data_IF_763267279576
#
_entry.id   IF_763267279576
#
_cell.length_a   1.000
_cell.length_b   1.000
_cell.length_c   1.000
_cell.angle_alpha   90.00
_cell.angle_beta   90.00
_cell.angle_gamma   90.00
#
_symmetry.space_group_name_H-M   'P 1'
#
loop_
_entity.id
_entity.type
_entity.pdbx_description
1 polymer ?
#
# COMPACT_ATOMS: atom_id res chain seq x y z
N UNK A 1 21.56 32.30 0.25
CA UNK A 1 20.13 31.34 0.17
C UNK A 1 20.58 30.91 -1.02
N UNK A 2 21.25 29.53 -1.27
CA UNK A 2 21.09 29.09 -1.96
C UNK A 2 20.40 28.31 -2.59
N UNK A 3 19.50 28.19 -4.01
CA UNK A 3 18.38 27.82 -4.13
C UNK A 3 18.61 26.12 -3.86
N UNK A 4 17.84 25.80 -3.23
CA UNK A 4 17.74 23.68 -2.97
C UNK A 4 16.72 23.17 -4.90
N UNK A 5 17.70 23.18 -5.49
CA UNK A 5 17.19 22.21 -7.07
C UNK A 5 16.20 21.36 -6.68
N UNK A 6 15.42 21.53 -7.75
CA UNK A 6 14.10 20.60 -7.73
C UNK A 6 14.38 19.40 -8.55
N UNK A 7 15.53 18.51 -8.72
CA UNK A 7 16.22 17.92 -9.03
C UNK A 7 16.91 16.75 -8.76
N UNK A 8 17.20 15.67 -8.28
CA UNK A 8 18.19 14.27 -7.79
C UNK A 8 19.14 14.93 -6.61
N UNK A 9 19.29 13.73 -5.89
CA UNK A 9 18.67 12.67 -5.23
C UNK A 9 18.22 12.55 -4.15
N UNK A 10 16.69 12.19 -4.20
CA UNK A 10 15.61 11.87 -2.74
C UNK A 10 14.45 12.82 -3.67
N UNK A 11 13.48 12.29 -4.70
CA UNK A 11 13.65 12.97 -5.72
C UNK A 11 11.65 13.38 -5.89
N UNK A 12 11.37 12.99 -4.23
CA UNK A 12 10.04 13.50 -4.25
C UNK A 12 9.82 13.15 -2.50
N UNK A 13 9.63 14.29 -1.90
CA UNK A 13 9.60 14.55 -0.15
C UNK A 13 8.21 13.49 0.33
N UNK A 14 8.24 12.65 1.14
CA UNK A 14 7.31 11.47 1.36
C UNK A 14 6.68 11.89 3.00
N UNK A 15 6.77 13.06 2.81
CA UNK A 15 6.07 14.19 4.19
C UNK A 15 7.07 13.52 5.68
N UNK A 16 5.64 12.84 6.45
CA UNK A 16 6.34 12.52 7.88
C UNK A 16 6.83 10.90 7.44
N UNK A 17 6.65 10.26 6.42
CA UNK A 17 7.22 8.92 6.32
C UNK A 17 8.67 9.15 5.94
N UNK A 18 9.49 10.15 5.46
CA UNK A 18 10.61 10.42 4.83
C UNK A 18 11.66 9.84 6.03
N UNK A 19 11.89 9.95 6.99
CA UNK A 19 12.39 9.56 7.97
C UNK A 19 12.35 7.57 8.12
N UNK A 20 11.24 7.19 7.66
CA UNK A 20 11.26 6.03 7.49
C UNK A 20 11.78 5.37 6.52
N UNK A 21 11.64 6.07 5.68
CA UNK A 21 12.06 5.42 4.37
C UNK A 21 13.63 4.85 3.58
N UNK A 22 13.69 3.64 3.29
CA UNK A 22 14.91 3.62 2.65
C UNK A 22 14.89 3.61 1.40
N UNK A 23 15.32 4.37 0.20
CA UNK A 23 15.50 4.32 -0.85
C UNK A 23 16.57 2.79 -1.77
N UNK A 24 16.28 2.07 -1.95
CA UNK A 24 17.16 1.03 -2.37
C UNK A 24 17.74 0.80 -3.84
N UNK A 25 17.61 1.79 -4.53
CA UNK A 25 18.57 2.00 -5.54
C UNK A 25 19.97 3.05 -5.58
N UNK A 26 20.40 2.81 -6.27
CA UNK A 26 21.72 3.58 -6.53
C UNK A 26 21.42 5.11 -6.79
N UNK A 27 22.05 5.90 -6.09
CA UNK A 27 22.03 7.65 -6.26
C UNK A 27 22.32 7.51 -7.45
N UNK A 28 21.70 8.53 -8.71
CA UNK A 28 21.47 9.08 -9.75
C UNK A 28 21.54 8.01 -10.35
N UNK A 29 20.88 6.63 -10.25
CA UNK A 29 20.06 6.27 -11.49
C UNK A 29 18.67 6.23 -11.38
N UNK A 30 17.75 5.85 -12.22
CA UNK A 30 16.23 6.18 -12.88
C UNK A 30 15.87 5.08 -12.24
N UNK A 31 14.96 4.30 -11.28
CA UNK A 31 14.84 3.40 -10.49
C UNK A 31 13.31 3.16 -11.58
N UNK A 32 13.05 1.85 -11.55
CA UNK A 32 11.98 1.31 -12.52
C UNK A 32 10.40 2.88 -12.33
N UNK A 33 9.73 3.06 -13.11
CA UNK A 33 8.42 3.78 -13.03
C UNK A 33 7.83 2.87 -12.28
N UNK A 34 7.80 1.89 -11.54
CA UNK A 34 6.64 1.23 -10.42
C UNK A 34 6.95 2.16 -8.74
N UNK A 35 8.81 2.02 -9.29
CA UNK A 35 9.11 2.63 -7.61
C UNK A 35 9.22 4.03 -7.79
N UNK A 36 9.06 4.71 -8.48
CA UNK A 36 8.53 5.85 -8.53
C UNK A 36 7.08 6.37 -8.30
N UNK A 37 6.61 5.38 -8.69
CA UNK A 37 4.97 5.60 -8.94
C UNK A 37 4.46 5.14 -7.18
N UNK A 38 5.41 4.37 -6.49
CA UNK A 38 5.16 4.22 -4.95
C UNK A 38 5.82 5.02 -4.34
N UNK A 39 7.09 5.51 -4.80
CA UNK A 39 7.22 7.54 -3.87
C UNK A 39 6.20 8.04 -3.93
N UNK A 40 5.35 8.40 -5.57
CA UNK A 40 4.61 9.34 -5.62
C UNK A 40 3.08 9.07 -4.73
N UNK A 41 2.75 7.88 -4.26
CA UNK A 41 2.15 6.87 -3.51
C UNK A 41 2.12 7.28 -1.80
N UNK A 42 3.29 7.30 -1.50
CA UNK A 42 4.00 7.86 -0.35
C UNK A 42 3.45 8.92 0.12
N UNK A 43 3.68 10.01 -1.32
CA UNK A 43 3.93 11.69 -0.88
C UNK A 43 2.54 11.96 -0.99
N UNK A 44 1.61 11.36 -1.38
CA UNK A 44 0.16 11.93 -1.53
C UNK A 44 -0.19 11.26 0.14
N UNK A 45 0.23 10.64 0.96
CA UNK A 45 -0.35 10.79 2.01
C UNK A 45 -0.47 11.80 3.18
N UNK A 46 -1.76 12.11 3.58
CA UNK A 46 -2.26 13.41 4.34
C UNK A 46 -1.23 13.78 5.38
N UNK A 47 -1.28 14.68 6.19
CA UNK A 47 -0.20 14.76 7.20
C UNK A 47 -0.52 14.15 8.16
N UNK A 48 -1.66 14.20 8.76
CA UNK A 48 -2.18 13.22 10.01
C UNK A 48 -2.23 12.01 10.16
N UNK A 49 -2.12 11.16 8.50
CA UNK A 49 -2.31 9.96 8.74
C UNK A 49 -0.74 9.52 8.94
N UNK A 50 0.25 10.47 7.93
CA UNK A 50 1.48 10.29 7.83
C UNK A 50 2.06 9.86 9.15
N UNK A 51 1.56 11.17 10.18
CA UNK A 51 2.58 11.02 11.26
C UNK A 51 2.11 9.44 11.83
N UNK A 52 0.96 9.14 12.14
CA UNK A 52 0.64 8.31 12.55
C UNK A 52 1.44 6.40 12.59
N UNK A 53 1.05 6.98 10.95
CA UNK A 53 1.98 5.38 10.27
C UNK A 53 3.11 6.00 10.83
N UNK A 54 4.24 7.11 10.72
CA UNK A 54 5.56 7.10 11.15
C UNK A 54 5.77 6.66 11.93
N UNK A 55 4.67 6.71 13.23
CA UNK A 55 5.13 6.17 14.26
C UNK A 55 4.44 4.62 14.35
N UNK A 56 3.79 4.18 13.75
CA UNK A 56 3.66 2.76 13.93
C UNK A 56 4.21 2.25 13.11
N UNK A 57 5.35 2.48 11.85
CA UNK A 57 5.81 1.93 11.01
C UNK A 57 7.62 1.89 11.50
N UNK A 58 7.74 1.19 12.56
CA UNK A 58 9.30 1.57 13.31
C UNK A 58 9.99 0.36 12.77
N UNK A 59 9.55 -0.87 11.88
CA UNK A 59 10.70 -1.08 10.89
C UNK A 59 10.69 -0.87 9.85
N UNK A 60 10.04 0.27 9.50
CA UNK A 60 10.63 1.29 8.06
C UNK A 60 9.95 1.00 7.09
N UNK A 61 9.99 1.56 6.14
CA UNK A 61 9.63 1.32 4.51
C UNK A 61 10.83 0.88 3.77
N UNK A 62 10.81 0.27 2.61
CA UNK A 62 11.67 0.00 1.66
C UNK A 62 11.18 -0.05 0.43
N UNK A 63 11.62 0.92 -0.66
CA UNK A 63 11.28 0.62 -1.60
C UNK A 63 12.44 0.77 -2.70
N UNK A 64 12.61 -0.45 -3.91
CA UNK A 64 13.09 -0.72 -4.69
C UNK A 64 12.81 -1.08 -5.97
N UNK A 65 14.13 -1.67 -6.69
CA UNK A 65 13.65 -2.77 -8.04
C UNK A 65 13.52 -4.40 -7.35
N UNK A 66 12.84 -4.73 -8.76
CA UNK A 66 12.92 -6.45 -8.00
C UNK A 66 11.33 -6.74 -7.59
N UNK A 67 11.01 -8.16 -6.64
CA UNK A 67 9.98 -8.83 -6.02
C UNK A 67 10.88 -8.01 -4.53
N UNK A 68 9.50 -8.54 -3.68
CA UNK A 68 10.02 -8.25 -2.29
C UNK A 68 11.32 -8.76 -1.63
N UNK A 69 11.58 -10.21 -2.13
CA UNK A 69 12.99 -11.17 -1.61
C UNK A 69 14.52 -10.24 -2.64
N UNK A 70 14.42 -9.25 -3.23
CA UNK A 70 15.14 -8.58 -3.67
C UNK A 70 15.37 -6.84 -2.97
N UNK A 71 14.71 -7.08 -1.93
CA UNK A 71 14.90 -5.64 -1.30
C UNK A 71 15.35 -5.81 0.08
N UNK A 72 16.02 -4.71 0.36
CA UNK A 72 16.98 -4.98 1.72
C UNK A 72 16.12 -5.36 3.16
N UNK A 73 16.52 -6.48 3.94
CA UNK A 73 16.19 -7.00 4.74
C UNK A 73 14.70 -7.94 4.52
N UNK A 74 14.51 -8.32 3.43
CA UNK A 74 13.43 -9.11 2.97
C UNK A 74 14.04 -10.23 2.29
N UNK A 75 15.26 -10.67 2.31
CA UNK A 75 16.06 -11.53 1.79
C UNK A 75 15.69 -12.92 2.13
N UNK A 76 14.89 -13.37 3.49
CA UNK A 76 14.53 -14.88 4.21
C UNK A 76 13.66 -15.03 3.36
N UNK A 77 12.98 -14.08 2.82
CA UNK A 77 11.59 -14.37 1.92
C UNK A 77 11.88 -15.43 0.62
N UNK A 78 12.75 -15.60 0.23
CA UNK A 78 13.23 -16.13 -1.06
C UNK A 78 13.46 -17.74 -0.51
N UNK A 79 12.53 -18.33 -1.45
CA UNK A 79 12.42 -19.84 -1.42
C UNK A 79 10.99 -19.82 -0.43
N UNK A 80 10.31 -19.10 0.06
CA UNK A 80 9.21 -19.04 1.30
C UNK A 80 7.82 -18.76 0.32
N UNK A 81 6.85 -19.87 0.52
CA UNK A 81 5.64 -20.00 -0.32
C UNK A 81 4.89 -18.98 0.24
N UNK A 82 4.21 -18.34 -1.07
CA UNK A 82 3.33 -17.10 -0.19
C UNK A 82 2.16 -17.79 0.51
N UNK A 83 1.38 -17.41 1.66
CA UNK A 83 0.45 -17.81 2.69
C UNK A 83 -0.91 -18.40 1.74
N UNK A 84 -1.32 -17.53 0.86
CA UNK A 84 -2.22 -17.63 0.14
C UNK A 84 -2.62 -17.91 -0.79
N UNK A 85 -1.66 -17.05 -2.19
CA UNK A 85 -1.82 -17.54 -3.69
C UNK A 85 -0.74 -18.77 -4.03
N UNK A 86 -1.30 -19.48 -4.51
CA UNK A 86 -0.09 -20.21 -5.17
C UNK A 86 1.13 -19.53 -6.17
N UNK A 87 2.24 -19.83 -5.20
CA UNK A 87 3.62 -19.16 -5.89
C UNK A 87 4.57 -18.88 -4.43
N UNK A 88 5.50 -18.20 -4.77
CA UNK A 88 6.61 -17.78 -4.30
C UNK A 88 7.01 -16.06 -3.81
N UNK A 89 7.47 -15.94 -2.67
CA UNK A 89 7.66 -14.16 -2.62
C UNK A 89 8.40 -13.63 -3.90
N UNK A 90 8.91 -14.55 -4.91
CA UNK A 90 10.08 -13.71 -5.73
C UNK A 90 8.54 -13.21 -6.79
N UNK A 91 7.79 -13.30 -6.63
CA UNK A 91 6.25 -12.73 -7.67
C UNK A 91 5.55 -11.85 -6.73
N UNK A 92 5.89 -11.36 -5.35
CA UNK A 92 5.24 -10.53 -4.94
C UNK A 92 5.93 -9.39 -4.99
N UNK A 93 4.98 -7.74 -5.66
CA UNK A 93 5.78 -6.53 -5.95
C UNK A 93 5.59 -5.96 -4.44
N UNK A 94 5.02 -6.15 -3.13
CA UNK A 94 4.73 -5.83 -2.36
C UNK A 94 4.46 -6.92 -0.82
N UNK A 95 4.99 -5.74 0.22
CA UNK A 95 4.56 -6.47 1.11
C UNK A 95 4.61 -5.84 2.74
N UNK A 96 3.29 -5.70 3.86
CA UNK A 96 3.39 -5.40 5.09
C UNK A 96 3.76 -6.48 5.93
N UNK A 97 4.67 -6.89 6.15
CA UNK A 97 5.19 -7.56 7.87
C UNK A 97 4.43 -6.83 8.56
N UNK A 98 2.74 -7.84 9.45
CA UNK A 98 3.14 -6.60 10.53
C UNK A 98 3.28 -7.04 11.93
N UNK A 99 4.80 -7.98 11.98
CA UNK A 99 5.02 -8.30 12.95
C UNK A 99 6.46 -7.08 13.59
N UNK A 100 7.06 -6.90 12.13
CA UNK A 100 8.01 -6.11 11.98
C UNK A 100 7.17 -4.46 12.07
N UNK A 101 6.45 -4.11 11.98
CA UNK A 101 5.68 -3.07 10.99
C UNK A 101 6.53 -2.47 10.38
N UNK A 102 6.95 -3.19 8.98
CA UNK A 102 7.53 -2.72 7.63
C UNK A 102 6.89 -3.00 6.77
N UNK A 103 7.25 -1.85 5.83
CA UNK A 103 6.48 -2.04 4.52
C UNK A 103 7.80 -2.29 3.45
N UNK A 104 7.41 -3.54 2.43
CA UNK A 104 8.59 -3.20 1.44
C UNK A 104 7.80 -3.27 -0.07
N UNK A 105 8.11 -2.39 -0.84
CA UNK A 105 7.92 -2.50 -2.38
C UNK A 105 8.73 -2.54 -3.87
N UNK A 106 8.45 -3.42 -3.96
CA UNK A 106 9.13 -3.94 -4.97
C UNK A 106 8.74 -3.42 -6.71
N UNK A 107 9.24 -3.81 -7.66
CA UNK A 107 8.64 -3.10 -9.20
C UNK A 107 8.12 -3.98 -9.87
N UNK A 108 7.89 -5.46 -9.31
CA UNK A 108 7.49 -6.60 -10.36
C UNK A 108 6.16 -6.76 -10.25
N UNK A 109 5.35 -6.73 -11.42
CA UNK A 109 3.79 -6.66 -11.57
C UNK A 109 2.90 -7.09 -10.80
N UNK A 110 2.05 -6.14 -10.05
CA UNK A 110 0.91 -6.22 -9.29
C UNK A 110 -0.40 -6.34 -9.95
N UNK A 111 -1.94 -7.07 -9.76
CA UNK A 111 -3.13 -6.55 -9.52
C UNK A 111 -3.55 -5.41 -9.09
N UNK A 112 -2.80 -4.66 -8.17
CA UNK A 112 -3.04 -3.92 -7.69
C UNK A 112 -2.75 -2.49 -8.17
N UNK A 113 -4.14 -1.37 -8.06
CA UNK A 113 -4.26 0.13 -8.56
C UNK A 113 -2.44 0.68 -7.86
N UNK A 114 -2.21 0.59 -6.79
CA UNK A 114 -0.86 0.87 -6.48
C UNK A 114 -0.43 0.20 -5.34
N UNK A 115 0.65 -0.50 -5.80
CA UNK A 115 1.24 -1.68 -4.57
C UNK A 115 1.21 -0.79 -3.34
N UNK A 116 2.31 0.60 -3.10
CA UNK A 116 2.24 0.92 -2.04
C UNK A 116 1.47 1.77 -1.45
N UNK A 117 -0.02 1.49 -2.09
CA UNK A 117 -1.37 2.00 -1.90
C UNK A 117 -1.80 1.20 -0.86
N UNK A 118 -1.66 -0.19 -1.38
CA UNK A 118 -2.01 -1.36 -1.25
C UNK A 118 -1.69 -1.93 0.53
N UNK A 119 0.30 -2.01 0.80
CA UNK A 119 0.81 -2.26 1.68
C UNK A 119 0.22 -1.22 2.84
N UNK A 120 0.56 0.26 2.21
CA UNK A 120 -0.06 1.16 3.33
C UNK A 120 -1.82 0.77 4.16
N UNK A 121 -2.66 1.00 2.98
CA UNK A 121 -4.11 -0.01 3.36
C UNK A 121 -3.82 -1.29 4.77
N UNK A 122 -2.85 -1.97 4.51
CA UNK A 122 -2.60 -3.33 5.27
C UNK A 122 -1.98 -2.10 6.63
N UNK A 123 -0.88 -1.49 6.84
CA UNK A 123 -0.73 -0.87 7.68
C UNK A 123 -1.38 -0.13 8.71
N UNK A 124 -2.34 0.47 8.10
CA UNK A 124 -3.05 1.91 8.53
C UNK A 124 -4.32 0.99 8.93
N UNK A 125 -4.74 -0.28 8.50
CA UNK A 125 -5.39 -1.13 8.75
C UNK A 125 -5.17 -2.27 10.54
N UNK A 126 -3.60 -2.57 10.59
CA UNK A 126 -3.45 -2.88 11.89
C UNK A 126 -2.94 -1.61 12.38
N UNK A 127 -2.76 -0.41 12.34
CA UNK A 127 -2.62 0.91 13.16
C UNK A 127 -3.89 1.00 13.99
N UNK A 128 -4.95 0.62 13.28
CA UNK A 128 -6.48 1.06 13.72
C UNK A 128 -6.90 0.29 14.03
N UNK A 129 -6.44 -1.53 14.83
CA UNK A 129 -7.06 -2.57 15.26
C UNK A 129 -8.12 -3.12 14.41
N UNK A 130 -7.32 -3.52 12.96
CA UNK A 130 -8.47 -4.46 12.09
C UNK A 130 -9.50 -4.20 11.91
N UNK A 131 -10.38 -2.33 11.73
CA UNK A 131 -11.59 -2.31 11.12
C UNK A 131 -12.03 -2.78 9.87
N UNK A 132 -10.68 -3.43 8.88
CA UNK A 132 -11.49 -4.24 7.96
C UNK A 132 -12.38 -5.92 8.66
N UNK A 133 -12.28 -6.05 9.93
CA UNK A 133 -12.37 -6.67 10.34
C UNK A 133 -14.17 -6.42 11.17
N UNK A 134 -14.12 -5.19 11.41
CA UNK A 134 -15.47 -4.62 11.78
C UNK A 134 -16.69 -4.59 11.11
N UNK A 135 -17.51 -4.15 11.75
CA UNK A 135 -19.20 -4.71 11.48
C UNK A 135 -19.38 -3.72 10.04
N UNK A 136 -18.66 -2.61 9.74
CA UNK A 136 -19.00 -1.78 8.69
C UNK A 136 -18.47 -2.70 7.35
N UNK A 137 -16.97 -2.78 7.15
CA UNK A 137 -16.09 -3.49 6.48
C UNK A 137 -16.75 -5.25 6.52
N UNK A 138 -16.95 -5.55 7.45
CA UNK A 138 -17.46 -7.47 7.50
C UNK A 138 -18.89 -7.13 6.65
N UNK A 139 -19.84 -6.77 6.80
CA UNK A 139 -20.90 -6.35 6.47
C UNK A 139 -21.14 -5.92 4.79
N UNK A 140 -20.00 -5.11 4.31
CA UNK A 140 -19.88 -4.85 3.01
C UNK A 140 -19.17 -5.65 2.21
N UNK A 141 -18.31 -6.49 2.71
CA UNK A 141 -17.53 -7.79 2.49
C UNK A 141 -18.23 -9.22 2.07
N UNK A 142 -18.92 -9.11 3.06
CA UNK A 142 -20.19 -10.28 2.76
C UNK A 142 -21.74 -9.95 1.90
N UNK A 143 -21.82 -8.82 1.90
CA UNK A 143 -23.03 -8.68 1.15
C UNK A 143 -22.25 -8.42 -0.87
N UNK A 144 -21.11 -8.31 -0.90
CA UNK A 144 -20.26 -8.00 -1.82
C UNK A 144 -19.51 -9.56 -2.58
N UNK A 145 -19.41 -10.65 -1.85
CA UNK A 145 -18.51 -11.34 -1.77
C UNK A 145 -18.42 -12.20 -2.97
N UNK A 146 -19.67 -12.64 -3.10
CA UNK A 146 -20.02 -13.03 -4.59
C UNK A 146 -19.22 -12.33 -6.03
N UNK A 147 -19.28 -10.63 -6.42
CA UNK A 147 -18.65 -10.66 -6.96
C UNK A 147 -17.17 -9.47 -7.02
N UNK A 148 -16.68 -9.87 -6.02
CA UNK A 148 -15.28 -9.64 -5.32
C UNK A 148 -14.50 -10.71 -6.36
N UNK A 149 -13.51 -10.26 -7.09
CA UNK A 149 -12.58 -11.52 -7.20
C UNK A 149 -11.54 -11.92 -5.88
N UNK A 150 -10.78 -12.84 -6.69
CA UNK A 150 -9.72 -13.42 -5.71
C UNK A 150 -8.47 -12.39 -5.69
N UNK A 151 -8.09 -12.13 -4.53
CA UNK A 151 -8.22 -12.59 -3.05
C UNK A 151 -9.07 -11.51 -2.31
N UNK A 152 -9.56 -10.48 -2.56
CA UNK A 152 -10.82 -9.78 -2.00
C UNK A 152 -11.77 -10.30 -1.60
N UNK A 153 -12.69 -11.65 -2.38
CA UNK A 153 -13.50 -12.22 -2.00
C UNK A 153 -13.11 -13.09 -0.68
N UNK A 154 -12.20 -13.98 -0.52
CA UNK A 154 -11.62 -14.50 0.72
C UNK A 154 -10.65 -13.77 2.04
N UNK A 155 -10.55 -12.57 1.37
CA UNK A 155 -10.18 -11.62 2.64
C UNK A 155 -10.63 -10.24 2.79
N UNK A 156 -11.30 -10.00 3.72
CA UNK A 156 -12.05 -8.26 4.11
C UNK A 156 -10.78 -7.71 4.17
N UNK A 157 -9.60 -7.87 4.55
CA UNK A 157 -8.48 -7.37 5.02
C UNK A 157 -7.78 -6.40 3.43
N UNK A 158 -7.24 -7.65 2.59
CA UNK A 158 -7.37 -7.35 1.17
C UNK A 158 -8.21 -6.26 0.64
N UNK A 159 -9.11 -6.67 0.51
CA UNK A 159 -10.74 -5.93 0.20
C UNK A 159 -10.28 -4.53 0.90
N UNK A 160 -10.01 -4.54 2.31
CA UNK A 160 -9.97 -2.95 2.46
C UNK A 160 -8.68 -2.43 2.32
N UNK A 161 -7.71 -3.03 1.81
CA UNK A 161 -6.24 -2.70 1.30
C UNK A 161 -6.12 -1.49 0.00
N UNK A 162 -7.11 -2.69 -0.62
CA UNK A 162 -7.16 -2.44 -2.20
C UNK A 162 -8.33 -0.70 -2.59
N UNK A 163 -9.19 -0.81 -1.37
CA UNK A 163 -9.97 0.26 -1.65
C UNK A 163 -9.78 1.55 -0.86
N UNK A 164 -8.59 1.91 -0.03
CA UNK A 164 -7.51 1.90 0.32
C UNK A 164 -6.81 2.54 -0.49
N UNK A 165 -5.98 1.91 -1.47
CA UNK A 165 -5.18 2.26 -2.91
C UNK A 165 -5.72 3.01 -3.63
N UNK A 166 -6.92 2.50 -3.76
CA UNK A 166 -8.11 3.29 -4.72
C UNK A 166 -8.91 4.68 -4.13
N UNK A 167 -8.44 4.90 -3.40
CA UNK A 167 -9.28 6.28 -2.53
C UNK A 167 -7.51 7.23 -2.37
N UNK A 168 -6.97 6.80 -1.58
CA UNK A 168 -5.55 7.17 -1.97
C UNK A 168 -5.15 7.98 -2.93
N UNK A 169 -5.22 7.12 -4.12
CA UNK A 169 -4.46 7.09 -5.70
C UNK A 169 -5.88 7.65 -6.24
N UNK A 170 -7.22 7.87 -5.55
CA UNK A 170 -8.15 8.37 -6.54
C UNK A 170 -8.80 8.08 -8.01
N UNK A 171 -9.07 6.96 -7.61
CA UNK A 171 -9.20 6.14 -8.93
C UNK A 171 -10.77 5.53 -8.58
N UNK A 172 -11.34 6.39 -8.77
CA UNK A 172 -12.98 5.56 -8.35
C UNK A 172 -13.33 5.25 -9.90
N UNK A 173 -13.22 4.55 -10.67
CA UNK A 173 -13.53 3.82 -11.34
C UNK A 173 -12.98 2.21 -11.45
N UNK A 174 -11.89 2.27 -10.34
CA UNK A 174 -11.22 1.21 -10.10
C UNK A 174 -11.94 0.65 -8.62
N UNK A 175 -11.95 1.74 -7.93
CA UNK A 175 -13.34 1.08 -6.42
C UNK A 175 -14.41 0.49 -7.01
N UNK A 176 -15.36 1.69 -7.94
CA UNK A 176 -16.37 0.89 -8.64
C UNK A 176 -16.39 -0.29 -9.05
N UNK A 177 -15.59 -0.69 -9.72
CA UNK A 177 -15.00 -2.02 -10.32
C UNK A 177 -14.86 -2.87 -9.65
N UNK A 178 -14.10 -2.55 -8.17
CA UNK A 178 -13.15 -3.55 -7.20
C UNK A 178 -14.99 -4.32 -6.53
N UNK A 179 -16.25 -3.47 -6.36
CA UNK A 179 -16.93 -3.80 -6.06
C UNK A 179 -18.01 -4.56 -6.35
N UNK A 180 -18.15 -3.85 -8.16
CA UNK A 180 -19.12 -4.19 -8.91
C UNK A 180 -20.67 -3.46 -8.56
N UNK A 181 -20.51 -2.51 -8.16
CA UNK A 181 -21.70 -1.59 -7.28
C UNK A 181 -20.96 -0.27 -7.11
N UNK A 182 -21.93 0.73 -7.59
CA UNK A 182 -21.40 2.10 -7.38
C UNK A 182 -21.60 2.70 -5.52
N UNK A 183 -22.91 1.87 -4.84
CA UNK A 183 -23.09 2.67 -4.02
C UNK A 183 -22.36 2.02 -2.55
N UNK A 184 -21.94 0.64 -3.07
CA UNK A 184 -21.22 0.00 -2.28
C UNK A 184 -19.53 0.81 -2.01
N UNK A 185 -19.09 0.98 -3.39
CA UNK A 185 -17.81 1.84 -3.72
C UNK A 185 -17.87 3.04 -2.83
N UNK A 186 -19.09 4.03 -2.63
CA UNK A 186 -19.13 5.32 -2.15
C UNK A 186 -19.60 5.13 -0.75
N UNK A 187 -19.66 4.18 -0.45
CA UNK A 187 -19.62 3.58 1.29
C UNK A 187 -18.37 3.70 1.36
N UNK A 188 -17.50 2.50 0.97
CA UNK A 188 -16.34 2.37 0.71
C UNK A 188 -15.48 3.67 1.12
N UNK A 189 -15.61 4.33 0.16
CA UNK A 189 -14.82 5.74 -0.08
C UNK A 189 -15.09 6.76 0.88
N UNK A 190 -16.35 7.02 1.40
CA UNK A 190 -17.01 7.93 2.09
C UNK A 190 -16.00 7.93 3.74
N UNK A 191 -16.41 5.91 3.78
CA UNK A 191 -16.20 5.69 5.23
C UNK A 191 -14.09 5.77 5.27
N UNK A 192 -13.06 5.93 4.32
CA UNK A 192 -12.01 5.93 4.23
C UNK A 192 -11.73 7.04 4.19
N UNK A 193 -12.54 8.01 3.35
CA UNK A 193 -12.15 9.95 3.17
C UNK A 193 -12.37 10.50 4.37
N UNK A 194 -13.63 10.16 5.19
CA UNK A 194 -13.75 10.43 6.51
C UNK A 194 -12.73 10.34 7.31
N UNK A 195 -12.26 9.07 7.60
CA UNK A 195 -11.32 8.75 8.38
C UNK A 195 -10.23 8.99 8.86
N UNK A 196 -9.45 8.82 7.44
CA UNK A 196 -8.47 9.26 6.66
C UNK A 196 -7.79 10.33 6.21
N UNK A 197 -8.77 11.17 5.90
CA UNK A 197 -8.52 12.44 4.80
C UNK A 197 -8.05 12.46 3.39
N UNK A 198 -8.04 10.58 3.21
CA UNK A 198 -7.51 10.47 2.03
C UNK A 198 -8.86 10.66 0.55
N UNK A 199 -8.35 10.50 -0.03
CA UNK A 199 -9.95 11.21 -1.41
C UNK A 199 -9.49 12.34 -2.13
#
# INVERSE_FOLDING_TARGET
MPSQSRGRPGWLHVGALEHRLTRAWFPGTFPPAAVLLAIMTFSAVPRPLGTRLATHLDGGIVVGPGAVPDLPGFEALRGVPLPVQQGGWERSAGVYDPHRRRIGVGSTPSPSVSVAGHELGHATDHLDGMPSRGETWAGLHAVRARHLPPPYREDAAELFAEAFACVLTRRARRLIGLFGDEHAAQQAYTWLAGRYGIG
#
